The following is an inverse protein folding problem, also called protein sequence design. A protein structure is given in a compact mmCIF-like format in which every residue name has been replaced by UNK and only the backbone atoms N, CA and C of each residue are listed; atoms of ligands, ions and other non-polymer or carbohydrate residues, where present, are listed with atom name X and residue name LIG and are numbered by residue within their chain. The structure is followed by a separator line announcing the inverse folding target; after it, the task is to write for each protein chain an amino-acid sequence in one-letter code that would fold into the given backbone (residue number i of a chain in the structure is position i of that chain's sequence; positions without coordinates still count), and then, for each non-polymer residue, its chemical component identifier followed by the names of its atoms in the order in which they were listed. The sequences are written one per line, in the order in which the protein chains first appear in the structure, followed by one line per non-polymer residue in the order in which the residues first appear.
data_IF_286967553156
#
_entry.id   IF_286967553156
#
_cell.length_a   1.000
_cell.length_b   1.000
_cell.length_c   1.000
_cell.angle_alpha   90.00
_cell.angle_beta   90.00
_cell.angle_gamma   90.00
#
_symmetry.space_group_name_H-M   'P 1'
#
loop_
_entity.id
_entity.type
_entity.pdbx_description
1 polymer ?
#
# COMPACT_ATOMS: atom_id res chain seq x y z
N UNK A 1 -3.40 4.75 9.41
CA UNK A 1 -4.82 5.50 9.36
C UNK A 1 -6.28 5.69 9.45
N UNK A 2 -5.94 4.08 8.71
CA UNK A 2 -7.59 3.42 9.14
C UNK A 2 -7.46 3.03 10.65
N UNK A 3 -9.07 2.88 10.73
CA UNK A 3 -9.67 2.32 12.18
C UNK A 3 -10.01 1.07 11.73
N UNK A 4 -10.09 0.15 10.69
CA UNK A 4 -10.87 -0.81 9.71
C UNK A 4 -9.15 -1.35 9.67
N UNK A 5 -8.91 -2.96 9.33
CA UNK A 5 -7.93 -3.38 8.77
C UNK A 5 -8.55 -4.74 7.98
N UNK A 6 -8.23 -5.33 6.80
CA UNK A 6 -8.17 -6.86 6.06
C UNK A 6 -6.91 -7.64 7.47
N UNK A 7 -7.75 -8.94 8.13
CA UNK A 7 -7.44 -9.53 9.03
C UNK A 7 -6.76 -10.62 7.91
N UNK A 8 -6.93 -10.95 7.01
CA UNK A 8 -6.66 -12.45 5.99
C UNK A 8 -6.38 -11.95 4.71
N UNK A 9 -6.22 -12.74 3.75
CA UNK A 9 -5.68 -12.68 2.25
C UNK A 9 -6.62 -13.84 1.78
N UNK A 10 -7.93 -12.80 0.98
CA UNK A 10 -8.38 -13.97 0.34
C UNK A 10 -8.14 -14.91 -0.56
N UNK A 11 -8.67 -16.09 -1.12
CA UNK A 11 -7.86 -17.28 -2.21
C UNK A 11 -7.67 -16.25 -3.04
N UNK A 12 -6.27 -16.47 -4.01
CA UNK A 12 -6.73 -16.06 -5.39
C UNK A 12 -5.51 -14.58 -5.27
N UNK A 13 -5.04 -14.88 -4.04
CA UNK A 13 -4.44 -13.21 -3.57
C UNK A 13 -3.01 -13.64 -3.15
N UNK A 14 -1.84 -12.67 -3.13
CA UNK A 14 -0.70 -13.29 -2.97
C UNK A 14 -0.49 -11.68 -2.11
N UNK A 15 0.00 -12.25 -0.76
CA UNK A 15 0.10 -11.05 0.34
C UNK A 15 1.53 -10.05 -0.30
N UNK A 16 1.05 -8.70 -0.06
CA UNK A 16 2.71 -7.79 -0.28
C UNK A 16 2.94 -7.51 0.95
N UNK A 17 2.60 -7.62 2.23
CA UNK A 17 3.54 -7.56 3.02
C UNK A 17 2.47 -7.56 4.61
N UNK A 18 3.37 -7.12 5.70
CA UNK A 18 2.16 -7.96 6.85
C UNK A 18 3.51 -7.54 8.31
N UNK A 19 2.53 -6.79 9.39
CA UNK A 19 3.07 -6.51 10.55
C UNK A 19 2.51 -7.46 11.71
N UNK A 20 2.87 -7.29 12.63
CA UNK A 20 2.52 -8.15 13.84
C UNK A 20 1.20 -7.58 13.97
N UNK A 21 0.62 -6.39 13.89
CA UNK A 21 -0.48 -5.59 14.37
C UNK A 21 -1.61 -5.48 13.02
N UNK A 22 -0.84 -5.62 12.02
CA UNK A 22 -1.38 -5.83 10.74
C UNK A 22 -1.48 -6.79 10.11
N UNK A 23 -1.69 -7.65 9.93
CA UNK A 23 -0.91 -9.41 8.85
C UNK A 23 -1.27 -8.79 7.37
N UNK A 24 -2.16 -7.84 7.01
CA UNK A 24 -2.48 -7.44 5.46
C UNK A 24 -2.18 -6.43 5.53
N UNK A 25 -0.91 -5.71 5.05
CA UNK A 25 -0.83 -4.83 4.38
C UNK A 25 -1.05 -4.08 2.50
N UNK A 26 -1.40 -5.48 2.36
CA UNK A 26 -2.05 -5.23 0.75
C UNK A 26 -1.38 -6.51 0.46
N UNK A 27 -2.26 -6.71 -0.91
CA UNK A 27 -2.71 -7.74 -1.73
C UNK A 27 -2.52 -7.74 -3.07
N UNK A 28 -2.21 -8.56 -3.69
CA UNK A 28 -1.86 -8.27 -5.46
C UNK A 28 -2.81 -10.06 -5.86
N UNK A 29 -3.89 -9.72 -6.66
CA UNK A 29 -4.09 -10.73 -7.98
C UNK A 29 -4.07 -10.78 -9.44
N UNK A 30 -3.66 -11.73 -9.85
CA UNK A 30 -2.85 -11.62 -10.64
C UNK A 30 -3.92 -12.41 -12.11
N UNK A 31 -3.53 -12.44 -13.19
CA UNK A 31 -4.66 -12.57 -14.36
C UNK A 31 -4.38 -14.46 -14.23
N UNK A 32 -4.97 -14.82 -14.88
CA UNK A 32 -4.90 -16.52 -14.88
C UNK A 32 -3.61 -17.20 -15.77
N UNK A 33 -3.12 -16.53 -17.16
CA UNK A 33 -2.48 -16.89 -17.42
C UNK A 33 -0.95 -15.97 -17.29
N UNK A 34 -1.12 -15.61 -15.77
CA UNK A 34 0.32 -14.89 -15.25
C UNK A 34 1.12 -15.40 -14.39
N UNK A 35 2.29 -15.23 -14.73
CA UNK A 35 3.15 -16.73 -13.77
C UNK A 35 3.79 -15.86 -12.31
N UNK A 36 3.37 -16.75 -11.11
CA UNK A 36 3.19 -16.35 -9.86
C UNK A 36 4.68 -16.05 -9.77
N UNK A 37 5.67 -16.47 -10.10
CA UNK A 37 7.18 -16.22 -9.46
C UNK A 37 7.99 -15.38 -10.44
N UNK A 38 7.34 -14.83 -11.12
CA UNK A 38 8.00 -13.64 -11.82
C UNK A 38 7.15 -12.45 -12.36
N UNK A 39 6.00 -12.32 -11.60
CA UNK A 39 4.80 -11.03 -12.37
C UNK A 39 5.30 -9.70 -12.37
N UNK A 40 5.05 -9.33 -13.55
CA UNK A 40 5.21 -8.32 -14.45
C UNK A 40 4.02 -7.22 -14.07
N UNK A 41 3.95 -5.77 -14.27
CA UNK A 41 2.82 -4.58 -13.95
C UNK A 41 1.73 -5.04 -14.74
N UNK A 42 2.21 -6.08 -15.87
CA UNK A 42 0.82 -5.95 -16.86
C UNK A 42 -0.18 -7.07 -16.73
N UNK A 43 0.50 -8.18 -15.07
CA UNK A 43 -0.05 -9.67 -14.98
C UNK A 43 -1.01 -8.93 -13.95
N UNK A 44 -1.33 -7.99 -13.19
CA UNK A 44 -2.15 -7.53 -12.52
C UNK A 44 -3.16 -7.20 -12.37
N UNK A 45 -3.79 -8.15 -12.10
CA UNK A 45 -5.14 -7.82 -12.32
C UNK A 45 -6.41 -7.07 -10.96
N UNK A 46 -5.61 -6.98 -9.84
CA UNK A 46 -6.43 -6.58 -8.96
C UNK A 46 -4.58 -5.89 -7.98
N UNK A 47 -4.83 -4.86 -7.41
CA UNK A 47 -3.58 -4.26 -6.54
C UNK A 47 -4.37 -3.64 -5.30
N UNK A 48 -4.13 -3.74 -4.14
CA UNK A 48 -4.20 -3.34 -3.25
C UNK A 48 -3.77 -2.76 -2.11
N UNK A 49 -3.65 -2.14 -1.56
CA UNK A 49 -2.77 -1.58 -0.10
C UNK A 49 -3.46 -1.02 1.09
N UNK A 50 -3.25 -1.23 2.11
CA UNK A 50 -3.53 -1.38 3.23
C UNK A 50 -3.15 0.46 3.57
N UNK A 51 -1.56 0.95 3.42
CA UNK A 51 -0.99 2.03 3.41
C UNK A 51 -1.87 3.29 2.57
N UNK A 52 -0.51 4.37 2.85
CA UNK A 52 -1.72 5.46 2.15
C UNK A 52 0.05 6.13 1.13
N UNK A 53 0.40 5.04 0.11
CA UNK A 53 1.46 5.23 -0.75
C UNK A 53 1.70 7.27 -1.23
N UNK A 54 0.56 7.73 -1.17
CA UNK A 54 0.34 9.30 -1.57
C UNK A 54 0.63 9.84 -0.64
N UNK A 55 1.25 9.69 0.52
CA UNK A 55 1.39 10.51 1.57
C UNK A 55 2.75 10.38 1.96
N UNK A 56 3.20 12.21 1.81
CA UNK A 56 4.63 12.15 2.31
C UNK A 56 4.75 12.90 3.96
N UNK A 57 5.80 13.19 4.40
CA UNK A 57 6.17 13.67 5.72
C UNK A 57 5.36 14.48 6.09
N UNK A 58 5.43 15.88 5.22
CA UNK A 58 4.23 16.77 5.95
C UNK A 58 2.63 16.22 6.16
N UNK A 59 2.21 15.56 5.26
CA UNK A 59 1.13 15.33 5.41
C UNK A 59 0.64 14.13 6.96
N UNK A 60 1.91 13.58 6.91
CA UNK A 60 1.43 12.74 7.87
C UNK A 60 1.88 13.20 9.14
N UNK A 61 2.99 13.88 9.18
CA UNK A 61 2.73 15.08 10.38
C UNK A 61 1.71 15.75 10.77
N UNK A 62 0.62 16.47 10.27
CA UNK A 62 -0.40 17.26 9.98
C UNK A 62 -1.59 16.29 10.88
N UNK A 63 -1.50 14.95 10.06
CA UNK A 63 -2.44 14.06 10.84
C UNK A 63 -1.80 13.78 12.07
N UNK A 64 -0.85 12.95 12.18
CA UNK A 64 -0.23 12.87 13.63
C UNK A 64 -0.79 13.68 14.53
N UNK A 65 0.03 15.04 14.60
CA UNK A 65 -0.88 16.74 15.17
C UNK A 65 -2.34 16.52 15.67
N UNK A 66 -2.79 16.22 14.80
CA UNK A 66 -4.48 17.04 14.41
C UNK A 66 -5.05 15.32 15.79
N UNK A 67 -4.78 14.37 14.71
CA UNK A 67 -5.33 13.08 15.74
C UNK A 67 -4.57 12.84 17.64
N UNK A 68 -3.72 13.37 18.03
CA UNK A 68 -3.16 13.30 19.25
C UNK A 68 -3.98 14.38 19.77
N UNK A 69 -4.08 15.72 19.33
CA UNK A 69 -4.88 16.76 19.73
C UNK A 69 -6.62 16.62 20.01
N UNK A 70 -7.05 15.22 19.62
CA UNK A 70 -7.76 15.36 19.29
C UNK A 70 -8.30 13.70 20.07
N UNK A 71 -7.37 13.29 20.80
CA UNK A 71 -6.53 12.29 21.91
C UNK A 71 -7.01 10.97 21.60
N UNK A 72 -7.09 11.11 19.91
CA UNK A 72 -7.06 9.62 19.35
C UNK A 72 -6.02 8.83 19.10
N UNK A 73 -4.60 9.85 19.46
CA UNK A 73 -3.41 8.98 19.06
C UNK A 73 -2.96 9.32 20.44
N UNK A 74 -2.35 8.52 21.19
CA UNK A 74 -1.73 8.61 22.58
C UNK A 74 -0.06 9.32 22.01
N UNK A 75 0.76 10.11 23.87
CA UNK A 75 1.92 10.31 23.73
C UNK A 75 2.83 9.35 23.12
N UNK A 76 2.49 8.03 23.36
CA UNK A 76 3.53 6.93 23.15
C UNK A 76 3.74 6.68 21.82
N UNK A 77 2.65 6.56 20.98
CA UNK A 77 2.25 6.12 19.25
C UNK A 77 2.85 7.22 18.45
N UNK A 78 3.10 9.15 19.33
CA UNK A 78 3.47 10.18 18.62
C UNK A 78 4.88 9.98 18.75
N UNK A 79 5.61 10.02 19.57
CA UNK A 79 6.68 9.65 20.16
C UNK A 79 7.57 8.32 19.13
N UNK A 80 6.68 7.41 18.96
CA UNK A 80 7.15 6.46 17.61
C UNK A 80 7.37 7.00 16.77
N UNK A 81 6.16 7.37 16.60
CA UNK A 81 6.39 8.56 15.14
C UNK A 81 7.27 9.03 14.71
N UNK A 82 7.68 10.19 15.57
CA UNK A 82 8.84 10.95 15.79
C UNK A 82 9.89 10.97 15.44
N UNK A 83 10.30 9.44 16.00
CA UNK A 83 11.70 8.42 16.06
C UNK A 83 11.63 7.87 14.56
N UNK A 84 11.00 7.67 13.95
CA UNK A 84 10.47 7.20 12.50
C UNK A 84 10.21 7.79 11.37
N UNK A 85 9.64 9.27 11.79
CA UNK A 85 9.30 10.30 10.52
C UNK A 85 10.44 10.05 9.57
N UNK A 86 11.50 10.26 9.52
CA UNK A 86 12.57 10.56 8.77
C UNK A 86 13.32 8.90 7.98
N UNK A 87 12.69 7.97 8.27
CA UNK A 87 13.21 6.96 7.84
C UNK A 87 12.39 6.51 6.62
N UNK A 88 12.88 5.58 5.78
CA UNK A 88 12.69 5.54 4.27
C UNK A 88 11.51 5.54 3.63
N UNK A 89 10.36 6.31 2.84
CA UNK A 89 9.29 5.88 3.01
C UNK A 89 9.19 5.39 1.53
N UNK A 90 8.47 4.20 1.11
CA UNK A 90 8.28 3.84 -0.41
C UNK A 90 7.45 3.80 -0.96
N UNK A 91 6.42 4.80 -0.51
CA UNK A 91 5.27 5.10 -0.83
C UNK A 91 5.19 5.77 -2.06
N UNK A 92 5.50 7.18 -2.16
CA UNK A 92 5.67 7.73 -3.80
C UNK A 92 6.89 7.10 -5.02
N UNK A 93 7.81 6.62 -4.38
CA UNK A 93 8.80 6.22 -5.22
C UNK A 93 9.01 4.86 -5.56
N UNK A 94 8.27 3.93 -4.89
CA UNK A 94 7.95 2.58 -5.20
C UNK A 94 6.46 1.96 -5.29
N UNK A 95 5.90 2.40 -4.30
CA UNK A 95 4.01 1.82 -4.38
C UNK A 95 3.78 2.83 -5.83
N UNK A 96 3.88 4.00 -5.84
CA UNK A 96 3.23 4.85 -6.34
C UNK A 96 3.77 4.74 -7.68
N UNK A 97 4.89 4.54 -8.36
CA UNK A 97 5.58 3.91 -9.50
C UNK A 97 4.67 2.51 -10.09
N UNK A 98 4.95 1.79 -9.11
CA UNK A 98 4.23 0.83 -9.92
C UNK A 98 3.31 0.05 -10.36
N UNK A 99 2.27 1.06 -9.50
CA UNK A 99 0.82 1.26 -9.70
C UNK A 99 0.62 2.57 -11.02
N UNK A 100 1.62 3.18 -11.29
CA UNK A 100 1.32 3.88 -12.53
C UNK A 100 1.87 2.79 -14.09
N UNK A 101 2.56 2.15 -13.19
CA UNK A 101 3.21 1.13 -14.29
C UNK A 101 2.25 -0.02 -14.31
N UNK A 102 1.51 -0.59 -13.87
CA UNK A 102 -0.11 -1.54 -14.02
C UNK A 102 -1.21 -0.48 -14.44
N UNK A 103 -1.21 0.61 -14.78
CA UNK A 103 -2.33 1.65 -15.35
C UNK A 103 -1.86 1.56 -16.74
N UNK A 104 -0.42 1.24 -16.83
CA UNK A 104 -0.19 1.71 -18.35
C UNK A 104 -0.32 0.51 -18.85
N UNK A 105 0.10 -0.66 -18.19
CA UNK A 105 -0.05 -1.87 -19.18
C UNK A 105 -1.26 -2.82 -19.18
N UNK A 106 -2.49 -1.66 -18.37
CA UNK A 106 -3.36 -2.58 -18.59
C UNK A 106 -3.92 -1.52 -19.51
N UNK A 107 -3.65 -0.25 -20.33
CA UNK A 107 -3.60 0.20 -21.37
C UNK A 107 -3.42 -0.23 -22.63
N UNK A 108 -2.47 -0.84 -22.49
CA UNK A 108 -1.81 -1.72 -23.74
C UNK A 108 -2.34 -3.00 -24.18
N UNK A 109 -2.56 -3.49 -23.06
CA UNK A 109 -3.57 -5.21 -23.53
C UNK A 109 -4.88 -4.50 -23.81
N UNK A 110 -5.77 -3.40 -23.21
CA UNK A 110 -7.07 -3.51 -24.41
C UNK A 110 -6.71 -2.91 -25.31
N UNK A 111 -5.71 -2.46 -25.58
CA UNK A 111 -5.43 -1.93 -27.32
C UNK A 111 -5.02 -3.50 -28.36
N UNK A 112 -4.46 -4.50 -27.62
CA UNK A 112 -4.43 -5.87 -28.43
C UNK A 112 -5.87 -6.20 -28.39
N UNK A 113 -6.63 -6.18 -27.65
CA UNK A 113 -7.87 -6.84 -27.71
C UNK A 113 -8.99 -6.20 -28.36
N UNK A 114 -9.08 -5.24 -29.67
CA UNK A 114 -9.32 -4.85 -30.69
C UNK A 114 -8.90 -5.10 -31.46
#
# INVERSE_FOLDING_TARGET
MHRDHVPSVPPGFHLLGSTAVAPNQGMVQLYSDASPESPSPADVHIFTVQGHPEFHKAITEEIVKARHATGVLNKDIVEDYGRRADWRNDGPGVVGKTLWEILRASRERRQIAV
#
